data_IF_591364496438
#
_entry.id   IF_591364496438
#
_cell.length_a   1.000
_cell.length_b   1.000
_cell.length_c   1.000
_cell.angle_alpha   90.00
_cell.angle_beta   90.00
_cell.angle_gamma   90.00
#
_symmetry.space_group_name_H-M   'P 1'
#
loop_
_entity.id
_entity.type
_entity.pdbx_description
1 polymer ?
2 non-polymer ?
3 non-polymer ?
4 water ?
#
# COMPACT_ATOMS: atom_id res chain seq x y z
N UNK A 13 1.04 22.01 -1.44
CA UNK A 13 0.27 23.21 -1.09
C UNK A 13 -1.22 22.92 -0.89
N UNK A 14 -1.84 22.11 -1.78
CA UNK A 14 -3.26 21.68 -1.69
C UNK A 14 -3.38 20.65 -0.54
N UNK A 15 -2.27 19.93 -0.27
CA UNK A 15 -2.20 18.92 0.79
C UNK A 15 -2.50 19.48 2.20
N UNK A 16 -1.96 20.67 2.57
CA UNK A 16 -2.18 21.28 3.90
C UNK A 16 -3.66 21.59 4.11
N UNK A 17 -4.36 22.05 3.04
CA UNK A 17 -5.78 22.35 3.02
C UNK A 17 -6.61 21.10 3.17
N UNK A 18 -6.21 19.98 2.53
CA UNK A 18 -6.98 18.73 2.63
C UNK A 18 -6.76 18.10 4.01
N UNK A 19 -5.69 18.51 4.71
CA UNK A 19 -5.41 17.98 6.05
C UNK A 19 -6.38 18.52 7.10
N UNK A 20 -7.10 19.63 6.81
CA UNK A 20 -8.06 20.22 7.76
C UNK A 20 -9.53 19.81 7.44
N UNK A 21 -9.81 19.31 6.23
CA UNK A 21 -11.14 18.86 5.77
C UNK A 21 -11.16 17.33 5.52
N UNK A 22 -12.32 16.69 5.68
CA UNK A 22 -12.40 15.26 5.41
C UNK A 22 -13.15 14.98 4.13
N UNK A 23 -12.69 13.98 3.39
CA UNK A 23 -13.34 13.50 2.19
C UNK A 23 -12.88 14.13 0.91
N UNK A 24 -13.47 13.67 -0.19
CA UNK A 24 -13.18 14.14 -1.54
C UNK A 24 -14.10 15.34 -1.82
N UNK A 25 -13.76 16.13 -2.83
CA UNK A 25 -14.63 17.23 -3.27
C UNK A 25 -15.55 16.69 -4.37
N UNK A 26 -16.59 17.44 -4.73
CA UNK A 26 -17.49 17.06 -5.81
C UNK A 26 -16.79 17.53 -7.09
N UNK A 27 -17.07 16.84 -8.19
CA UNK A 27 -16.53 17.15 -9.50
C UNK A 27 -17.46 16.58 -10.58
N UNK A 28 -17.13 16.80 -11.86
CA UNK A 28 -17.87 16.25 -13.00
C UNK A 28 -16.89 16.07 -14.18
N UNK A 29 -17.24 15.31 -15.25
CA UNK A 29 -16.25 15.06 -16.34
C UNK A 29 -15.66 16.30 -17.02
N UNK A 30 -16.43 17.41 -17.10
CA UNK A 30 -15.98 18.64 -17.76
C UNK A 30 -14.74 19.31 -17.11
N UNK A 31 -14.40 18.94 -15.85
CA UNK A 31 -13.26 19.51 -15.14
C UNK A 31 -11.99 18.71 -15.30
N UNK A 32 -12.00 17.68 -16.18
CA UNK A 32 -10.82 16.85 -16.43
C UNK A 32 -10.53 16.69 -17.91
N UNK A 33 -9.22 16.67 -18.24
CA UNK A 33 -8.72 16.41 -19.59
C UNK A 33 -8.05 15.03 -19.52
N UNK A 34 -8.39 14.14 -20.44
CA UNK A 34 -7.89 12.79 -20.49
C UNK A 34 -6.69 12.71 -21.42
N UNK A 35 -5.54 12.19 -20.91
CA UNK A 35 -4.31 12.07 -21.69
C UNK A 35 -4.08 10.67 -22.28
N UNK A 36 -4.25 9.63 -21.45
CA UNK A 36 -3.99 8.23 -21.82
C UNK A 36 -4.60 7.27 -20.80
N UNK A 37 -4.65 5.99 -21.17
CA UNK A 37 -5.04 4.94 -20.26
C UNK A 37 -3.72 4.42 -19.63
N UNK A 38 -3.61 4.45 -18.30
CA UNK A 38 -2.38 3.96 -17.62
C UNK A 38 -2.44 2.44 -17.42
N UNK A 39 -3.66 1.92 -17.28
CA UNK A 39 -3.84 0.49 -17.09
C UNK A 39 -5.28 0.04 -17.02
N UNK A 40 -5.46 -1.28 -17.11
CA UNK A 40 -6.74 -1.96 -17.00
C UNK A 40 -6.49 -3.28 -16.26
N UNK A 41 -7.40 -3.64 -15.37
CA UNK A 41 -7.36 -4.90 -14.66
C UNK A 41 -8.75 -5.28 -14.19
N UNK A 42 -8.83 -6.35 -13.36
CA UNK A 42 -10.10 -6.81 -12.78
C UNK A 42 -10.81 -5.69 -11.99
N UNK A 43 -10.00 -4.78 -11.37
CA UNK A 43 -10.44 -3.59 -10.63
C UNK A 43 -11.29 -2.64 -11.49
N UNK A 44 -10.78 -2.31 -12.68
CA UNK A 44 -11.40 -1.43 -13.65
C UNK A 44 -10.39 -0.90 -14.63
N UNK A 45 -10.36 0.41 -14.81
CA UNK A 45 -9.52 1.10 -15.77
C UNK A 45 -8.98 2.39 -15.15
N UNK A 46 -7.68 2.66 -15.35
CA UNK A 46 -7.02 3.85 -14.85
C UNK A 46 -6.57 4.76 -15.99
N UNK A 47 -6.95 6.04 -15.92
CA UNK A 47 -6.59 7.06 -16.88
C UNK A 47 -5.61 8.05 -16.28
N UNK A 48 -4.70 8.61 -17.10
CA UNK A 48 -3.90 9.75 -16.68
C UNK A 48 -4.73 10.97 -17.06
N UNK A 49 -5.12 11.82 -16.08
CA UNK A 49 -5.97 12.98 -16.31
C UNK A 49 -5.34 14.26 -15.78
N UNK A 50 -5.77 15.43 -16.31
CA UNK A 50 -5.30 16.75 -15.89
C UNK A 50 -6.48 17.58 -15.41
N UNK A 51 -6.37 18.23 -14.25
CA UNK A 51 -7.46 19.06 -13.75
C UNK A 51 -7.49 20.38 -14.52
N UNK A 52 -8.66 20.79 -15.01
CA UNK A 52 -8.76 22.01 -15.80
C UNK A 52 -8.86 23.29 -14.94
N UNK A 53 -9.82 23.37 -14.01
CA UNK A 53 -9.99 24.62 -13.26
C UNK A 53 -9.74 24.51 -11.76
N UNK A 54 -10.03 25.60 -11.05
CA UNK A 54 -9.87 25.70 -9.59
C UNK A 54 -8.44 25.82 -9.10
N UNK A 55 -8.27 25.75 -7.77
CA UNK A 55 -6.97 25.90 -7.09
C UNK A 55 -5.89 24.91 -7.56
N UNK A 56 -6.29 23.69 -7.93
CA UNK A 56 -5.35 22.69 -8.42
C UNK A 56 -5.35 22.58 -9.96
N UNK A 57 -5.72 23.67 -10.67
CA UNK A 57 -5.73 23.63 -12.15
C UNK A 57 -4.36 23.18 -12.69
N UNK A 58 -4.39 22.34 -13.74
CA UNK A 58 -3.24 21.76 -14.46
C UNK A 58 -2.58 20.58 -13.74
N UNK A 59 -3.02 20.25 -12.51
CA UNK A 59 -2.50 19.13 -11.72
C UNK A 59 -2.94 17.81 -12.35
N UNK A 60 -1.97 16.90 -12.51
CA UNK A 60 -2.15 15.56 -13.04
C UNK A 60 -2.61 14.68 -11.91
N UNK A 61 -3.56 13.79 -12.23
CA UNK A 61 -4.13 12.82 -11.31
C UNK A 61 -4.33 11.49 -12.07
N UNK A 62 -4.54 10.40 -11.31
CA UNK A 62 -4.90 9.08 -11.83
C UNK A 62 -6.42 9.00 -11.67
N UNK A 63 -7.16 8.72 -12.74
CA UNK A 63 -8.62 8.57 -12.61
C UNK A 63 -8.97 7.10 -12.79
N UNK A 64 -9.51 6.48 -11.72
CA UNK A 64 -9.89 5.06 -11.79
C UNK A 64 -11.39 5.02 -12.07
N UNK A 65 -11.79 4.22 -13.05
CA UNK A 65 -13.18 4.11 -13.47
C UNK A 65 -13.71 2.71 -13.12
N UNK A 66 -14.83 2.67 -12.38
CA UNK A 66 -15.46 1.43 -11.95
C UNK A 66 -16.86 1.31 -12.55
N UNK A 67 -17.18 0.12 -13.07
CA UNK A 67 -18.50 -0.18 -13.63
C UNK A 67 -19.43 -0.42 -12.45
N UNK A 68 -20.58 0.30 -12.41
CA UNK A 68 -21.53 0.19 -11.30
C UNK A 68 -22.18 -1.19 -11.12
N UNK A 69 -22.23 -1.97 -12.22
CA UNK A 69 -22.79 -3.33 -12.25
C UNK A 69 -22.00 -4.25 -11.31
N UNK A 70 -20.68 -3.97 -11.14
CA UNK A 70 -19.80 -4.73 -10.25
C UNK A 70 -20.06 -4.41 -8.76
N UNK A 71 -20.58 -3.19 -8.47
CA UNK A 71 -20.79 -2.72 -7.10
C UNK A 71 -21.83 -3.54 -6.35
N UNK A 72 -21.58 -3.77 -5.06
CA UNK A 72 -22.41 -4.53 -4.13
C UNK A 72 -23.75 -3.83 -3.88
N UNK A 73 -24.82 -4.63 -3.81
CA UNK A 73 -26.16 -4.14 -3.48
C UNK A 73 -26.41 -4.65 -2.06
N UNK A 74 -26.71 -3.72 -1.15
CA UNK A 74 -26.99 -4.02 0.23
C UNK A 74 -28.25 -3.24 0.64
N UNK A 75 -29.26 -3.95 1.20
CA UNK A 75 -30.57 -3.42 1.62
C UNK A 75 -31.25 -2.60 0.48
N UNK A 76 -31.16 -3.13 -0.77
CA UNK A 76 -31.70 -2.60 -2.04
C UNK A 76 -30.93 -1.35 -2.54
N UNK A 77 -29.83 -1.00 -1.87
CA UNK A 77 -28.99 0.14 -2.23
C UNK A 77 -27.68 -0.34 -2.83
N UNK A 78 -27.34 0.16 -4.05
CA UNK A 78 -26.06 -0.11 -4.72
C UNK A 78 -25.04 0.77 -3.98
N UNK A 79 -24.12 0.13 -3.25
CA UNK A 79 -23.12 0.81 -2.43
C UNK A 79 -21.90 1.25 -3.25
N UNK A 80 -21.18 2.26 -2.76
CA UNK A 80 -19.95 2.78 -3.38
C UNK A 80 -18.83 2.76 -2.32
N UNK A 81 -18.51 1.57 -1.79
CA UNK A 81 -17.50 1.43 -0.75
C UNK A 81 -16.09 1.77 -1.20
N UNK A 82 -15.83 1.70 -2.51
CA UNK A 82 -14.52 2.03 -3.09
C UNK A 82 -14.25 3.53 -2.94
N UNK A 83 -15.35 4.32 -2.92
CA UNK A 83 -15.32 5.76 -2.69
C UNK A 83 -15.35 6.06 -1.17
N UNK A 84 -16.27 5.41 -0.43
CA UNK A 84 -16.49 5.74 0.99
C UNK A 84 -15.39 5.25 1.94
N UNK A 85 -14.69 4.15 1.64
CA UNK A 85 -13.59 3.66 2.49
C UNK A 85 -12.42 4.69 2.63
N UNK A 86 -12.36 5.61 1.68
CA UNK A 86 -11.31 6.60 1.53
C UNK A 86 -11.65 7.95 2.16
N UNK A 87 -12.84 8.05 2.77
CA UNK A 87 -13.36 9.30 3.33
C UNK A 87 -12.40 9.92 4.36
N UNK A 88 -11.79 9.10 5.24
CA UNK A 88 -10.92 9.64 6.29
C UNK A 88 -9.44 9.32 6.11
N UNK A 89 -9.09 8.59 5.04
CA UNK A 89 -7.71 8.24 4.71
C UNK A 89 -6.99 9.51 4.23
N UNK A 90 -5.97 9.98 4.97
CA UNK A 90 -5.24 11.20 4.63
C UNK A 90 -3.89 11.13 5.30
N UNK A 91 -2.94 10.50 4.61
CA UNK A 91 -1.60 10.27 5.12
C UNK A 91 -0.61 10.43 3.98
N UNK A 92 0.66 10.86 4.21
CA UNK A 92 1.60 11.03 3.07
C UNK A 92 2.01 9.72 2.35
N UNK A 93 1.87 8.57 3.00
CA UNK A 93 2.30 7.31 2.40
C UNK A 93 1.11 6.45 1.89
N UNK A 94 -0.05 7.08 1.71
CA UNK A 94 -1.25 6.39 1.18
C UNK A 94 -1.83 7.32 0.14
N UNK A 95 -2.41 6.77 -0.93
CA UNK A 95 -3.07 7.55 -2.01
C UNK A 95 -4.25 8.31 -1.39
N UNK A 96 -4.50 9.54 -1.87
CA UNK A 96 -5.60 10.38 -1.40
C UNK A 96 -6.69 10.42 -2.47
N UNK A 97 -7.93 10.26 -2.06
CA UNK A 97 -9.07 10.41 -2.98
C UNK A 97 -9.33 11.93 -3.07
N UNK A 98 -9.02 12.57 -4.19
CA UNK A 98 -9.22 14.01 -4.35
C UNK A 98 -10.67 14.35 -4.76
N UNK A 99 -11.24 13.59 -5.72
CA UNK A 99 -12.61 13.83 -6.23
C UNK A 99 -13.27 12.51 -6.51
N UNK A 100 -14.61 12.51 -6.57
CA UNK A 100 -15.42 11.35 -6.91
C UNK A 100 -16.71 11.86 -7.53
N UNK A 101 -17.19 11.15 -8.55
CA UNK A 101 -18.40 11.50 -9.28
C UNK A 101 -18.91 10.29 -9.99
N UNK A 102 -20.16 10.34 -10.40
CA UNK A 102 -20.82 9.23 -11.08
C UNK A 102 -21.43 9.63 -12.37
N UNK A 103 -21.53 8.67 -13.29
CA UNK A 103 -22.32 8.80 -14.51
C UNK A 103 -23.44 7.78 -14.34
N UNK A 104 -24.24 7.52 -15.38
CA UNK A 104 -25.34 6.55 -15.22
C UNK A 104 -24.82 5.14 -14.94
N UNK A 105 -23.71 4.78 -15.57
CA UNK A 105 -23.16 3.45 -15.39
C UNK A 105 -21.78 3.34 -14.78
N UNK A 106 -21.16 4.46 -14.37
CA UNK A 106 -19.80 4.41 -13.84
C UNK A 106 -19.53 5.25 -12.58
N UNK A 107 -18.54 4.81 -11.81
CA UNK A 107 -18.03 5.50 -10.64
C UNK A 107 -16.60 5.93 -11.01
N UNK A 108 -16.31 7.23 -10.85
CA UNK A 108 -15.01 7.81 -11.17
C UNK A 108 -14.33 8.31 -9.90
N UNK A 109 -13.11 7.82 -9.68
CA UNK A 109 -12.29 8.15 -8.53
C UNK A 109 -11.00 8.85 -8.97
N UNK A 110 -10.80 10.09 -8.53
CA UNK A 110 -9.60 10.84 -8.85
C UNK A 110 -8.62 10.72 -7.69
N UNK A 111 -7.49 10.07 -7.97
CA UNK A 111 -6.48 9.80 -6.96
C UNK A 111 -5.14 10.36 -7.37
N UNK A 112 -4.13 10.23 -6.49
CA UNK A 112 -2.80 10.74 -6.80
C UNK A 112 -2.22 10.03 -8.02
N UNK A 113 -1.40 10.75 -8.81
CA UNK A 113 -0.68 10.15 -9.94
C UNK A 113 0.77 9.95 -9.48
N UNK A 114 1.24 8.69 -9.51
CA UNK A 114 2.59 8.27 -9.09
C UNK A 114 3.36 7.87 -10.35
N UNK A 115 4.52 8.51 -10.58
CA UNK A 115 5.31 8.27 -11.78
C UNK A 115 6.34 7.14 -11.71
N UNK A 116 6.74 6.73 -10.51
CA UNK A 116 7.82 5.73 -10.33
C UNK A 116 7.46 4.25 -10.26
N UNK A 117 6.33 3.86 -10.82
CA UNK A 117 5.91 2.46 -10.82
C UNK A 117 5.55 1.89 -9.46
N UNK A 118 5.66 0.58 -9.33
CA UNK A 118 5.32 -0.11 -8.10
C UNK A 118 6.49 -0.95 -7.60
N UNK A 119 6.43 -1.45 -6.34
CA UNK A 119 7.48 -2.27 -5.76
C UNK A 119 7.60 -3.64 -6.39
N UNK A 120 6.50 -4.15 -7.01
CA UNK A 120 6.53 -5.40 -7.74
C UNK A 120 7.53 -5.31 -8.94
N UNK A 121 7.49 -4.19 -9.69
CA UNK A 121 8.33 -3.95 -10.87
C UNK A 121 9.79 -3.87 -10.46
N UNK A 122 10.07 -3.14 -9.35
CA UNK A 122 11.42 -3.00 -8.82
C UNK A 122 11.95 -4.35 -8.31
N UNK A 123 11.18 -5.09 -7.52
CA UNK A 123 11.54 -6.41 -7.02
C UNK A 123 11.78 -7.42 -8.13
N UNK A 124 10.91 -7.44 -9.17
CA UNK A 124 11.09 -8.41 -10.26
C UNK A 124 12.39 -8.16 -11.01
N UNK A 125 12.74 -6.88 -11.23
CA UNK A 125 13.95 -6.42 -11.93
C UNK A 125 15.21 -6.64 -11.12
N UNK A 126 15.14 -6.34 -9.82
CA UNK A 126 16.32 -6.37 -8.95
C UNK A 126 16.47 -7.66 -8.15
N UNK A 127 15.45 -8.52 -8.19
CA UNK A 127 15.36 -9.84 -7.55
C UNK A 127 15.16 -9.74 -6.06
N UNK A 128 16.03 -9.01 -5.37
CA UNK A 128 15.90 -8.80 -3.92
C UNK A 128 16.42 -7.44 -3.53
N UNK A 129 15.88 -6.88 -2.43
CA UNK A 129 16.25 -5.59 -1.90
C UNK A 129 17.23 -5.74 -0.72
N UNK A 130 18.12 -4.73 -0.52
CA UNK A 130 19.04 -4.70 0.62
C UNK A 130 18.21 -4.37 1.89
N UNK A 131 18.73 -4.74 3.08
CA UNK A 131 18.10 -4.41 4.37
C UNK A 131 17.87 -2.89 4.53
N UNK A 132 18.75 -2.04 3.98
CA UNK A 132 18.60 -0.59 4.00
C UNK A 132 17.28 -0.19 3.30
N UNK A 133 17.05 -0.68 2.06
CA UNK A 133 15.85 -0.40 1.28
C UNK A 133 14.60 -0.90 1.95
N UNK A 134 14.65 -2.15 2.45
CA UNK A 134 13.55 -2.79 3.18
C UNK A 134 13.19 -1.98 4.44
N UNK A 135 14.19 -1.62 5.27
CA UNK A 135 14.02 -0.77 6.47
C UNK A 135 13.25 0.52 6.13
N UNK A 136 13.63 1.16 5.02
CA UNK A 136 12.99 2.40 4.56
C UNK A 136 11.53 2.15 4.12
N UNK A 137 11.29 1.15 3.25
CA UNK A 137 9.94 0.86 2.75
C UNK A 137 8.99 0.42 3.84
N UNK A 138 9.47 -0.45 4.73
CA UNK A 138 8.70 -0.94 5.87
C UNK A 138 8.37 0.15 6.88
N UNK A 139 9.31 1.04 7.17
CA UNK A 139 9.04 2.14 8.12
C UNK A 139 7.90 3.04 7.62
N UNK A 140 7.94 3.43 6.32
CA UNK A 140 6.91 4.26 5.69
C UNK A 140 5.58 3.49 5.67
N UNK A 141 5.64 2.17 5.42
CA UNK A 141 4.46 1.28 5.40
C UNK A 141 3.79 1.14 6.79
N UNK A 142 4.60 0.94 7.85
CA UNK A 142 4.13 0.86 9.24
C UNK A 142 3.30 2.09 9.57
N UNK A 143 3.75 3.30 9.15
CA UNK A 143 2.98 4.55 9.38
C UNK A 143 1.64 4.53 8.62
N UNK A 144 1.66 4.06 7.36
CA UNK A 144 0.44 3.94 6.55
C UNK A 144 -0.58 2.98 7.19
N UNK A 145 -0.13 1.76 7.60
CA UNK A 145 -0.98 0.73 8.25
C UNK A 145 -1.53 1.25 9.55
N UNK A 146 -0.68 1.92 10.36
CA UNK A 146 -1.15 2.51 11.62
C UNK A 146 -2.21 3.60 11.37
N UNK A 147 -2.10 4.36 10.25
CA UNK A 147 -3.11 5.37 9.92
C UNK A 147 -4.43 4.68 9.62
N UNK A 148 -4.42 3.64 8.75
CA UNK A 148 -5.63 2.86 8.46
C UNK A 148 -6.22 2.25 9.71
N UNK A 149 -5.38 1.68 10.60
CA UNK A 149 -5.84 1.05 11.84
C UNK A 149 -6.61 1.96 12.76
N UNK A 150 -6.15 3.22 12.92
CA UNK A 150 -6.83 4.19 13.77
C UNK A 150 -8.25 4.53 13.23
N UNK A 151 -8.53 4.14 11.96
CA UNK A 151 -9.80 4.32 11.25
C UNK A 151 -10.62 3.02 11.17
N UNK A 152 -10.12 1.93 11.74
CA UNK A 152 -10.81 0.65 11.70
C UNK A 152 -10.76 0.02 10.32
N UNK A 153 -9.65 0.28 9.59
CA UNK A 153 -9.46 -0.25 8.23
C UNK A 153 -8.22 -1.14 8.28
N UNK A 154 -8.29 -2.28 7.61
CA UNK A 154 -7.20 -3.22 7.48
C UNK A 154 -6.79 -3.34 5.99
N UNK A 155 -5.70 -4.07 5.69
CA UNK A 155 -5.25 -4.23 4.31
C UNK A 155 -5.24 -5.69 3.89
N UNK A 156 -6.21 -6.09 3.07
CA UNK A 156 -6.28 -7.44 2.49
C UNK A 156 -5.37 -7.39 1.25
N UNK A 157 -4.40 -8.30 1.13
CA UNK A 157 -3.44 -8.35 -0.01
C UNK A 157 -2.36 -7.25 0.03
N UNK A 158 -1.57 -7.19 1.13
CA UNK A 158 -0.48 -6.23 1.25
C UNK A 158 0.75 -6.75 0.46
N UNK A 159 0.65 -6.72 -0.88
CA UNK A 159 1.69 -7.24 -1.77
C UNK A 159 2.48 -6.12 -2.48
N UNK A 160 3.67 -6.40 -3.09
CA UNK A 160 4.44 -5.31 -3.76
C UNK A 160 3.68 -4.51 -4.85
N UNK A 161 2.77 -5.15 -5.58
CA UNK A 161 1.95 -4.49 -6.62
C UNK A 161 1.04 -3.40 -6.00
N UNK A 162 0.70 -3.53 -4.70
CA UNK A 162 -0.17 -2.55 -4.05
C UNK A 162 0.59 -1.36 -3.44
N UNK A 163 1.93 -1.27 -3.65
CA UNK A 163 2.74 -0.16 -3.15
C UNK A 163 3.37 0.55 -4.38
N UNK A 164 3.01 1.81 -4.59
CA UNK A 164 3.48 2.63 -5.70
C UNK A 164 4.63 3.52 -5.23
N UNK A 165 5.47 3.97 -6.16
CA UNK A 165 6.57 4.87 -5.84
C UNK A 165 6.35 6.20 -6.53
N UNK A 166 6.72 7.30 -5.87
CA UNK A 166 6.68 8.63 -6.46
C UNK A 166 8.05 8.90 -7.09
N UNK A 167 8.24 10.00 -7.82
CA UNK A 167 9.51 10.31 -8.48
C UNK A 167 10.72 10.45 -7.53
N UNK A 168 10.48 10.77 -6.25
CA UNK A 168 11.54 10.89 -5.24
C UNK A 168 11.96 9.52 -4.70
N UNK A 169 11.05 8.55 -4.74
CA UNK A 169 11.28 7.21 -4.20
C UNK A 169 10.47 6.95 -2.95
N UNK A 170 9.58 7.88 -2.60
CA UNK A 170 8.72 7.64 -1.45
C UNK A 170 7.57 6.72 -1.87
N UNK A 171 7.08 5.93 -0.94
CA UNK A 171 5.99 5.00 -1.22
C UNK A 171 4.60 5.67 -1.13
N UNK A 172 3.62 5.02 -1.76
CA UNK A 172 2.20 5.33 -1.60
C UNK A 172 1.48 4.02 -1.70
N UNK A 173 0.84 3.61 -0.60
CA UNK A 173 0.04 2.41 -0.57
C UNK A 173 -1.23 2.72 -1.37
N UNK A 174 -1.63 1.82 -2.29
CA UNK A 174 -2.86 2.02 -3.09
C UNK A 174 -4.08 1.75 -2.22
N UNK A 175 -5.27 2.13 -2.71
CA UNK A 175 -6.54 1.90 -2.02
C UNK A 175 -7.14 0.51 -2.37
N UNK A 176 -6.54 -0.22 -3.33
CA UNK A 176 -7.06 -1.51 -3.85
C UNK A 176 -7.43 -2.56 -2.79
N UNK A 177 -6.55 -2.79 -1.82
CA UNK A 177 -6.78 -3.77 -0.78
C UNK A 177 -7.44 -3.26 0.49
N UNK A 178 -7.97 -2.01 0.47
CA UNK A 178 -8.60 -1.45 1.68
C UNK A 178 -9.91 -2.10 2.03
N UNK A 179 -10.07 -2.43 3.32
CA UNK A 179 -11.31 -3.03 3.81
C UNK A 179 -11.52 -2.74 5.27
N UNK A 180 -12.79 -2.66 5.70
CA UNK A 180 -13.17 -2.43 7.08
C UNK A 180 -12.81 -3.63 7.91
N UNK A 181 -12.27 -3.39 9.13
CA UNK A 181 -11.85 -4.42 10.09
C UNK A 181 -13.01 -5.35 10.45
N UNK A 194 -8.47 -13.02 -2.60
CA UNK A 194 -7.18 -12.67 -2.03
C UNK A 194 -6.13 -13.78 -2.01
N UNK A 195 -4.85 -13.38 -2.19
CA UNK A 195 -3.65 -14.25 -2.18
C UNK A 195 -3.47 -15.00 -0.82
N UNK A 196 -3.56 -16.35 -0.85
CA UNK A 196 -3.39 -17.22 0.34
C UNK A 196 -1.97 -17.07 0.97
N UNK A 197 -0.97 -16.90 0.13
CA UNK A 197 0.42 -16.79 0.58
C UNK A 197 0.66 -15.61 1.53
N UNK A 198 -0.17 -14.55 1.44
CA UNK A 198 -0.09 -13.38 2.32
C UNK A 198 -1.01 -13.44 3.56
N UNK A 199 -1.81 -14.53 3.70
CA UNK A 199 -2.77 -14.70 4.81
C UNK A 199 -2.17 -15.23 6.10
N UNK A 200 -2.55 -14.58 7.19
CA UNK A 200 -2.19 -14.93 8.57
C UNK A 200 -2.91 -16.25 8.98
N UNK A 201 -2.35 -17.04 9.93
CA UNK A 201 -3.00 -18.28 10.38
C UNK A 201 -4.45 -18.10 10.83
N UNK A 202 -4.77 -16.98 11.54
CA UNK A 202 -6.14 -16.72 12.01
C UNK A 202 -7.10 -16.44 10.81
N UNK A 203 -6.61 -15.85 9.72
CA UNK A 203 -7.38 -15.60 8.49
C UNK A 203 -7.63 -16.96 7.78
N UNK A 204 -6.60 -17.83 7.73
CA UNK A 204 -6.69 -19.19 7.17
C UNK A 204 -7.75 -19.98 8.00
N UNK A 205 -7.77 -19.75 9.33
CA UNK A 205 -8.72 -20.40 10.24
C UNK A 205 -10.10 -19.73 10.19
N UNK A 206 -10.33 -18.87 9.18
CA UNK A 206 -11.55 -18.09 8.91
C UNK A 206 -12.01 -17.24 10.12
N UNK A 207 -11.04 -16.67 10.87
CA UNK A 207 -11.33 -15.84 12.06
C UNK A 207 -11.49 -14.36 11.76
N UNK A 208 -11.34 -13.95 10.51
CA UNK A 208 -11.51 -12.55 10.17
C UNK A 208 -10.22 -11.76 10.17
N UNK A 209 -10.12 -10.80 9.25
CA UNK A 209 -8.95 -9.96 9.07
C UNK A 209 -8.93 -8.79 10.04
N UNK A 210 -8.06 -8.89 11.05
CA UNK A 210 -7.88 -7.84 12.07
C UNK A 210 -6.54 -7.15 11.80
N UNK A 211 -6.24 -6.04 12.52
CA UNK A 211 -4.97 -5.31 12.39
C UNK A 211 -3.75 -6.19 12.62
N UNK A 212 -3.88 -7.21 13.48
CA UNK A 212 -2.82 -8.17 13.75
C UNK A 212 -2.46 -9.01 12.52
N UNK A 213 -3.44 -9.28 11.64
CA UNK A 213 -3.22 -10.02 10.37
C UNK A 213 -2.41 -9.14 9.43
N UNK A 214 -2.62 -7.82 9.48
CA UNK A 214 -1.86 -6.84 8.68
C UNK A 214 -0.40 -6.92 9.01
N UNK A 215 -0.07 -7.08 10.30
CA UNK A 215 1.33 -7.20 10.72
C UNK A 215 1.96 -8.54 10.26
N UNK A 216 1.13 -9.58 10.12
CA UNK A 216 1.64 -10.85 9.59
C UNK A 216 2.01 -10.62 8.11
N UNK A 217 1.10 -9.98 7.32
CA UNK A 217 1.34 -9.67 5.91
C UNK A 217 2.53 -8.74 5.72
N UNK A 218 2.75 -7.83 6.69
CA UNK A 218 3.88 -6.88 6.73
C UNK A 218 5.19 -7.73 6.75
N UNK A 219 5.18 -8.79 7.56
CA UNK A 219 6.27 -9.76 7.64
C UNK A 219 6.43 -10.59 6.38
N UNK A 220 5.30 -10.98 5.71
CA UNK A 220 5.36 -11.75 4.46
C UNK A 220 6.07 -10.86 3.37
N UNK A 221 5.68 -9.56 3.31
CA UNK A 221 6.23 -8.58 2.37
C UNK A 221 7.71 -8.35 2.66
N UNK A 222 8.06 -8.29 3.96
CA UNK A 222 9.43 -8.11 4.42
C UNK A 222 10.29 -9.27 3.89
N UNK A 223 9.79 -10.49 4.04
CA UNK A 223 10.48 -11.71 3.62
C UNK A 223 10.66 -11.74 2.11
N UNK A 224 9.61 -11.41 1.36
CA UNK A 224 9.65 -11.40 -0.10
C UNK A 224 10.64 -10.36 -0.62
N UNK A 225 10.71 -9.16 -0.01
CA UNK A 225 11.62 -8.13 -0.51
C UNK A 225 13.07 -8.52 -0.26
N UNK A 226 13.35 -9.12 0.89
CA UNK A 226 14.69 -9.51 1.31
C UNK A 226 15.20 -10.76 0.59
N UNK A 227 14.29 -11.71 0.22
CA UNK A 227 14.68 -12.99 -0.39
C UNK A 227 14.30 -13.16 -1.86
N UNK A 228 13.28 -12.43 -2.31
CA UNK A 228 12.69 -12.56 -3.63
C UNK A 228 11.75 -13.75 -3.69
N UNK A 229 11.50 -14.40 -2.51
CA UNK A 229 10.64 -15.60 -2.41
C UNK A 229 9.57 -15.42 -1.34
N UNK A 230 8.59 -16.32 -1.32
CA UNK A 230 7.51 -16.33 -0.35
C UNK A 230 7.82 -17.27 0.77
N UNK A 231 7.55 -16.84 2.04
CA UNK A 231 7.85 -17.69 3.22
C UNK A 231 7.12 -19.03 3.30
N UNK A 232 5.82 -19.09 2.94
CA UNK A 232 5.01 -20.32 2.99
C UNK A 232 4.34 -20.48 1.67
N UNK A 233 4.82 -21.44 0.91
CA UNK A 233 4.39 -21.73 -0.46
C UNK A 233 4.38 -23.25 -0.67
N UNK A 234 3.21 -23.81 -0.92
CA UNK A 234 3.04 -25.23 -1.15
C UNK A 234 2.67 -25.57 -2.57
N UNK A 235 2.54 -26.88 -2.86
CA UNK A 235 2.19 -27.45 -4.17
C UNK A 235 0.76 -27.09 -4.62
N UNK A 236 -0.16 -26.87 -3.64
CA UNK A 236 -1.57 -26.50 -3.84
C UNK A 236 -2.07 -25.65 -2.64
N UNK A 237 -3.34 -25.17 -2.67
CA UNK A 237 -3.88 -24.31 -1.60
C UNK A 237 -3.81 -24.94 -0.21
N UNK A 238 -4.22 -26.24 -0.10
CA UNK A 238 -4.21 -27.04 1.12
C UNK A 238 -2.83 -27.01 1.77
N UNK A 239 -1.76 -27.30 1.00
CA UNK A 239 -0.40 -27.31 1.54
C UNK A 239 0.09 -25.94 1.99
N UNK A 240 -0.21 -24.86 1.21
CA UNK A 240 0.16 -23.51 1.59
C UNK A 240 -0.56 -23.21 2.91
N UNK A 241 -1.86 -23.53 2.98
CA UNK A 241 -2.70 -23.30 4.16
C UNK A 241 -2.13 -23.98 5.37
N UNK A 242 -1.81 -25.29 5.25
CA UNK A 242 -1.25 -26.08 6.36
C UNK A 242 0.13 -25.59 6.75
N UNK A 243 0.91 -25.07 5.78
CA UNK A 243 2.25 -24.53 6.06
C UNK A 243 2.15 -23.23 6.82
N UNK A 244 1.15 -22.40 6.49
CA UNK A 244 0.94 -21.15 7.21
C UNK A 244 0.58 -21.50 8.68
N UNK A 245 -0.26 -22.54 8.86
CA UNK A 245 -0.69 -22.97 10.19
C UNK A 245 0.37 -23.68 11.02
N UNK A 246 1.17 -24.57 10.40
CA UNK A 246 2.08 -25.47 11.11
C UNK A 246 3.55 -25.37 10.81
N UNK A 247 3.95 -24.95 9.60
CA UNK A 247 5.38 -24.88 9.24
C UNK A 247 6.23 -23.85 10.04
N UNK A 248 7.43 -24.30 10.43
CA UNK A 248 8.37 -23.39 11.07
C UNK A 248 9.00 -22.58 9.92
N UNK A 249 9.04 -21.27 10.05
CA UNK A 249 9.62 -20.38 9.03
C UNK A 249 11.11 -20.70 8.83
N UNK A 250 11.50 -20.84 7.56
CA UNK A 250 12.88 -21.10 7.17
C UNK A 250 13.64 -19.78 7.21
N UNK A 251 14.44 -19.57 8.26
CA UNK A 251 15.14 -18.30 8.42
C UNK A 251 16.39 -18.17 7.51
N UNK A 252 16.40 -17.20 6.55
CA UNK A 252 17.60 -17.01 5.69
C UNK A 252 18.78 -16.52 6.54
N UNK A 253 19.93 -17.17 6.39
CA UNK A 253 21.14 -16.88 7.18
C UNK A 253 21.96 -15.67 6.70
N UNK A 254 21.65 -15.10 5.52
CA UNK A 254 22.38 -13.91 5.05
C UNK A 254 21.82 -12.63 5.72
N UNK A 255 20.75 -12.78 6.49
CA UNK A 255 20.05 -11.71 7.20
C UNK A 255 20.64 -11.36 8.55
N UNK A 256 20.65 -10.06 8.90
CA UNK A 256 21.12 -9.57 10.19
C UNK A 256 20.32 -10.12 11.38
N UNK A 257 20.88 -10.17 12.59
CA UNK A 257 20.07 -10.61 13.75
C UNK A 257 18.81 -9.76 13.99
N UNK A 258 18.88 -8.45 13.70
CA UNK A 258 17.73 -7.53 13.83
C UNK A 258 16.63 -7.86 12.84
N UNK A 259 16.98 -8.09 11.57
CA UNK A 259 16.04 -8.50 10.50
C UNK A 259 15.41 -9.84 10.89
N UNK A 260 16.23 -10.83 11.37
CA UNK A 260 15.73 -12.16 11.75
C UNK A 260 14.79 -12.07 12.94
N UNK A 261 15.11 -11.19 13.89
CA UNK A 261 14.30 -10.98 15.08
C UNK A 261 12.93 -10.40 14.69
N UNK A 262 12.90 -9.41 13.77
CA UNK A 262 11.67 -8.77 13.31
C UNK A 262 10.81 -9.80 12.62
N UNK A 263 11.42 -10.61 11.73
CA UNK A 263 10.68 -11.70 11.09
C UNK A 263 10.10 -12.70 12.07
N UNK A 264 10.85 -13.15 13.10
CA UNK A 264 10.23 -14.13 14.02
C UNK A 264 9.14 -13.50 14.94
N UNK A 265 9.23 -12.21 15.21
CA UNK A 265 8.24 -11.51 16.01
C UNK A 265 6.94 -11.25 15.22
N UNK A 266 7.04 -11.02 13.89
CA UNK A 266 5.87 -10.84 13.00
C UNK A 266 5.22 -12.16 12.60
N UNK A 267 6.00 -13.26 12.64
CA UNK A 267 5.49 -14.54 12.20
C UNK A 267 5.00 -15.41 13.36
N UNK A 268 4.65 -14.79 14.49
CA UNK A 268 4.11 -15.54 15.63
C UNK A 268 2.70 -15.97 15.22
N UNK A 269 2.42 -17.28 15.29
CA UNK A 269 1.13 -17.88 14.91
C UNK A 269 -0.05 -17.37 15.72
N UNK A 270 0.16 -17.14 17.03
CA UNK A 270 -0.87 -16.59 17.90
C UNK A 270 -0.87 -15.06 17.68
N UNK A 271 -1.96 -14.44 17.11
CA UNK A 271 -1.97 -12.97 16.89
C UNK A 271 -1.71 -12.11 18.12
N UNK A 272 -2.08 -12.60 19.31
CA UNK A 272 -1.89 -11.88 20.57
C UNK A 272 -0.40 -11.71 20.94
N UNK A 273 0.48 -12.61 20.45
CA UNK A 273 1.93 -12.55 20.69
C UNK A 273 2.71 -11.82 19.59
N UNK A 274 2.06 -11.58 18.44
CA UNK A 274 2.66 -10.96 17.25
C UNK A 274 3.06 -9.50 17.48
N UNK A 275 4.24 -9.06 16.98
CA UNK A 275 4.68 -7.67 17.11
C UNK A 275 3.66 -6.73 16.41
N UNK A 276 3.32 -5.64 17.07
CA UNK A 276 2.33 -4.71 16.54
C UNK A 276 0.91 -4.97 17.02
N UNK A 277 0.68 -6.12 17.66
CA UNK A 277 -0.65 -6.50 18.15
C UNK A 277 -0.81 -6.27 19.64
N UNK A 278 0.26 -5.83 20.29
CA UNK A 278 0.26 -5.53 21.72
C UNK A 278 -0.59 -4.34 22.08
N UNK A 279 -0.62 -3.95 23.37
CA UNK A 279 -1.44 -2.79 23.78
C UNK A 279 -1.07 -1.44 23.16
N UNK A 280 0.21 -1.27 22.74
CA UNK A 280 0.70 -0.02 22.15
C UNK A 280 0.86 -0.09 20.60
N UNK A 281 0.31 -1.14 19.99
CA UNK A 281 0.32 -1.39 18.55
C UNK A 281 1.63 -1.14 17.82
N UNK A 282 1.60 -0.22 16.84
CA UNK A 282 2.68 0.23 15.96
C UNK A 282 3.96 0.68 16.72
N UNK A 283 3.82 1.15 17.98
CA UNK A 283 4.95 1.55 18.82
C UNK A 283 5.90 0.40 19.04
N UNK A 284 5.39 -0.85 19.10
CA UNK A 284 6.24 -2.06 19.25
C UNK A 284 7.13 -2.23 18.02
N UNK A 285 6.59 -1.93 16.82
CA UNK A 285 7.27 -1.97 15.53
C UNK A 285 8.35 -0.88 15.49
N UNK A 286 7.96 0.36 15.81
CA UNK A 286 8.87 1.52 15.78
C UNK A 286 10.06 1.35 16.69
N UNK A 287 9.84 0.73 17.85
CA UNK A 287 10.82 0.45 18.92
C UNK A 287 11.76 -0.71 18.55
N UNK A 288 11.38 -1.56 17.58
CA UNK A 288 12.19 -2.73 17.19
C UNK A 288 13.57 -2.33 16.70
N UNK A 289 14.60 -3.13 17.07
CA UNK A 289 16.01 -2.94 16.74
C UNK A 289 16.29 -2.83 15.23
N UNK A 290 15.43 -3.45 14.40
CA UNK A 290 15.57 -3.37 12.93
C UNK A 290 15.40 -1.92 12.44
N UNK A 291 14.65 -1.09 13.19
CA UNK A 291 14.40 0.32 12.82
C UNK A 291 15.14 1.34 13.70
N UNK A 292 16.21 0.92 14.43
CA UNK A 292 16.92 1.80 15.36
C UNK A 292 17.54 3.06 14.69
N UNK A 293 17.86 2.99 13.39
CA UNK A 293 18.42 4.12 12.65
C UNK A 293 17.33 5.05 12.07
N UNK A 294 16.04 4.67 12.25
CA UNK A 294 14.93 5.45 11.71
C UNK A 294 14.48 6.57 12.64
N UNK A 295 14.51 7.81 12.12
CA UNK A 295 13.99 9.00 12.78
C UNK A 295 12.57 9.04 12.22
N UNK A 296 11.61 8.62 13.06
CA UNK A 296 10.20 8.51 12.69
C UNK A 296 9.55 9.84 12.37
N UNK A 297 9.93 10.91 13.08
CA UNK A 297 9.44 12.27 12.84
C UNK A 297 9.95 12.82 11.50
N UNK A 298 11.24 12.68 11.20
CA UNK A 298 11.80 13.05 9.88
C UNK A 298 11.23 12.16 8.75
N UNK A 299 10.98 10.87 9.04
CA UNK A 299 10.39 9.95 8.04
C UNK A 299 8.98 10.44 7.70
N UNK A 300 8.12 10.66 8.73
CA UNK A 300 6.80 11.19 8.50
C UNK A 300 6.80 12.46 7.60
N UNK A 301 7.69 13.40 7.90
CA UNK A 301 7.81 14.67 7.19
C UNK A 301 8.49 14.56 5.83
N UNK A 302 8.90 13.35 5.44
CA UNK A 302 9.56 13.07 4.17
C UNK A 302 10.89 13.83 4.01
N UNK A 303 11.62 13.93 5.13
CA UNK A 303 12.91 14.60 5.23
C UNK A 303 14.03 13.60 5.13
N UNK A 304 13.66 12.30 5.02
CA UNK A 304 14.58 11.17 4.83
C UNK A 304 14.70 10.99 3.31
N UNK A 305 15.94 10.97 2.80
CA UNK A 305 16.16 10.78 1.38
C UNK A 305 15.99 9.29 1.00
N UNK A 306 14.98 8.95 0.15
CA UNK A 306 14.79 7.53 -0.22
C UNK A 306 16.09 6.93 -0.80
N UNK A 307 16.48 5.69 -0.38
CA UNK A 307 17.74 5.10 -0.88
C UNK A 307 17.70 4.69 -2.35
N UNK A 308 16.52 4.71 -2.96
CA UNK A 308 16.34 4.39 -4.38
C UNK A 308 15.46 5.47 -5.04
N UNK A 309 15.90 6.00 -6.17
CA UNK A 309 15.18 7.00 -6.94
C UNK A 309 14.78 6.30 -8.23
N UNK A 310 13.47 6.01 -8.43
CA UNK A 310 13.07 5.28 -9.64
C UNK A 310 13.19 6.07 -10.94
N UNK A 311 13.16 5.36 -12.05
CA UNK A 311 13.10 5.93 -13.39
C UNK A 311 11.64 6.34 -13.63
N UNK A 312 11.43 7.43 -14.37
CA UNK A 312 10.10 7.95 -14.71
C UNK A 312 10.08 8.18 -16.22
N UNK A 313 8.92 8.49 -16.76
CA UNK A 313 8.78 8.75 -18.20
C UNK A 313 9.30 10.13 -18.59
N UNK A 314 9.46 11.02 -17.57
CA UNK A 314 9.92 12.40 -17.65
C UNK A 314 11.15 12.57 -18.57
N UNK A 315 11.13 13.59 -19.44
CA UNK A 315 12.25 13.77 -20.39
C UNK A 315 13.63 13.91 -19.75
N UNK A 316 13.76 14.67 -18.63
CA UNK A 316 15.03 14.82 -17.91
C UNK A 316 15.71 13.51 -17.58
N UNK A 317 14.94 12.45 -17.30
CA UNK A 317 15.60 11.19 -16.99
C UNK A 317 15.43 10.11 -18.09
N UNK A 318 15.06 10.51 -19.34
CA UNK A 318 14.93 9.58 -20.48
C UNK A 318 15.83 10.04 -21.62
N UNK A 319 15.92 11.36 -21.84
CA UNK A 319 16.83 11.86 -22.87
C UNK A 319 18.28 11.55 -22.50
N UNK A 320 19.13 11.44 -23.52
CA UNK A 320 20.58 11.27 -23.36
C UNK A 320 21.16 12.64 -23.57
N UNK A 321 22.33 12.91 -23.02
CA UNK A 321 22.93 14.24 -23.17
C UNK A 321 24.39 14.16 -23.56
N UNK A 322 24.84 15.11 -24.39
CA UNK A 322 26.22 15.31 -24.83
C UNK A 322 26.50 16.81 -24.65
N UNK A 323 26.72 17.29 -23.40
CA UNK A 323 26.93 18.72 -23.19
C UNK A 323 28.35 19.20 -23.62
#
# INVERSE_FOLDING_TARGET
GPNPQTEEVSIKEIAITHHVKEGHEKADPSQFELLKVLGQGSFGKVFLVKKISGSDARQLYAMKVLKKATLKVRDRVRTKMERDILVEVNHPFIVKLHYAFQTEGKLYLILDFLRGGDLFTRLSKEVMFTEEDVKFYLAELALALDHLHSLGIIYRDLKPENILLDEEGHIKLTDFGLSKESIDHEKKAYSFCGTVEYMAPEVVNRRGHTQSADWWSFGVLMFEMLTGTLPFQGKDRKETMTMILKAKLGMPQFLSPEAQSLLRMLFKRNPANRLGAGPDGVEEIKRHSFFSTIDWNKLYRREIHPPFKPATGRPEDTFYFDP
#
